data_IF_881275158477
#
_entry.id   IF_881275158477
#
_cell.length_a   1.000
_cell.length_b   1.000
_cell.length_c   1.000
_cell.angle_alpha   90.00
_cell.angle_beta   90.00
_cell.angle_gamma   90.00
#
_symmetry.space_group_name_H-M   'P 1'
#
loop_
_entity.id
_entity.type
_entity.pdbx_description
1 polymer ?
#
# COMPACT_ATOMS: atom_id res chain seq x y z
N UNK A 1 7.08 -11.09 13.97
CA UNK A 1 5.88 -11.19 13.86
C UNK A 1 5.17 -12.59 14.25
N UNK A 2 5.88 -13.58 14.09
CA UNK A 2 5.51 -14.95 14.38
C UNK A 2 5.63 -14.99 15.38
N UNK A 3 7.15 -14.52 16.42
CA UNK A 3 7.69 -14.93 17.53
C UNK A 3 6.90 -13.81 18.76
N UNK A 4 6.45 -12.37 18.10
CA UNK A 4 4.89 -11.98 18.79
C UNK A 4 4.06 -12.67 19.11
N UNK A 5 3.48 -13.34 17.82
CA UNK A 5 2.32 -14.04 18.19
C UNK A 5 2.18 -14.74 19.27
N UNK A 6 2.95 -15.48 19.13
CA UNK A 6 3.42 -16.76 20.06
C UNK A 6 4.14 -16.71 21.41
N UNK A 7 4.58 -15.75 21.56
CA UNK A 7 5.85 -15.26 22.99
C UNK A 7 5.27 -14.27 23.61
N UNK A 8 4.19 -13.39 23.26
CA UNK A 8 3.41 -12.33 24.54
C UNK A 8 1.90 -12.55 23.79
N UNK A 9 1.61 -12.97 22.92
CA UNK A 9 0.09 -13.47 23.13
C UNK A 9 -0.43 -14.99 23.11
N UNK A 10 0.57 -15.87 23.08
CA UNK A 10 0.64 -16.81 23.70
C UNK A 10 -0.94 -17.71 22.74
N UNK A 11 -0.33 -17.74 21.60
CA UNK A 11 -1.51 -18.04 20.85
C UNK A 11 -0.70 -19.29 19.77
N UNK A 12 -1.43 -20.69 19.71
CA UNK A 12 -0.82 -21.77 19.22
C UNK A 12 -0.17 -20.95 17.91
N UNK A 13 0.73 -21.99 17.39
CA UNK A 13 1.87 -21.85 15.81
C UNK A 13 1.00 -21.90 14.68
N UNK A 14 -0.12 -22.67 14.76
CA UNK A 14 -0.59 -22.68 13.82
C UNK A 14 -2.17 -21.85 13.37
N UNK A 15 -2.68 -20.85 14.83
CA UNK A 15 -3.25 -20.24 14.58
C UNK A 15 -2.42 -19.12 14.09
N UNK A 16 -1.53 -18.45 14.96
CA UNK A 16 -0.26 -17.42 14.73
C UNK A 16 0.11 -17.19 13.10
N UNK A 17 0.64 -19.00 12.54
CA UNK A 17 1.03 -18.59 11.38
C UNK A 17 -0.73 -17.82 10.41
N UNK A 18 -1.53 -18.71 10.21
CA UNK A 18 -2.84 -18.53 9.74
C UNK A 18 -3.24 -17.03 9.73
N UNK A 19 -3.00 -16.33 10.96
CA UNK A 19 -3.03 -14.89 10.99
C UNK A 19 -2.03 -14.01 10.29
N UNK A 20 -0.83 -14.47 10.39
CA UNK A 20 0.07 -13.66 9.20
C UNK A 20 0.13 -14.17 8.14
N UNK A 21 -0.12 -15.69 7.20
CA UNK A 21 -0.45 -15.78 5.88
C UNK A 21 -1.55 -14.80 5.33
N UNK A 22 -3.00 -14.49 6.44
CA UNK A 22 -3.71 -13.89 5.72
C UNK A 22 -4.11 -12.71 6.14
N UNK A 23 -3.07 -11.72 7.15
CA UNK A 23 -2.21 -10.72 6.83
C UNK A 23 -1.78 -10.60 5.83
N UNK A 24 -0.88 -11.37 5.18
CA UNK A 24 0.10 -11.19 3.94
C UNK A 24 -0.63 -10.86 3.03
N UNK A 25 -1.43 -11.94 2.55
CA UNK A 25 -2.29 -12.30 1.56
C UNK A 25 -3.61 -10.46 1.31
N UNK A 26 -4.03 -10.03 2.71
CA UNK A 26 -4.43 -8.94 2.73
C UNK A 26 -4.32 -7.54 2.10
N UNK A 27 -2.55 -7.59 2.89
CA UNK A 27 -1.97 -6.49 2.65
C UNK A 27 -1.36 -6.82 0.58
N UNK A 28 -1.59 -7.70 0.45
CA UNK A 28 -1.38 -8.02 -1.32
C UNK A 28 -1.72 -7.70 -2.28
N UNK A 29 -3.44 -7.60 -1.66
CA UNK A 29 -4.67 -7.27 -2.26
C UNK A 29 -5.02 -5.89 -2.20
N UNK A 30 -5.06 -4.93 -0.81
CA UNK A 30 -5.21 -3.85 -0.66
C UNK A 30 -4.21 -2.86 -1.77
N UNK A 31 -3.43 -2.63 -2.25
CA UNK A 31 -2.75 -1.81 -3.05
C UNK A 31 -3.61 -1.81 -4.48
N UNK A 32 -4.80 -2.67 -4.60
CA UNK A 32 -5.43 -2.60 -5.89
C UNK A 32 -6.68 -1.74 -5.38
N UNK A 33 -7.05 -1.67 -4.52
CA UNK A 33 -7.79 -0.81 -3.65
C UNK A 33 -7.32 1.03 -3.69
N UNK A 34 -6.29 0.69 -2.98
CA UNK A 34 -5.58 2.06 -2.83
C UNK A 34 -5.07 2.85 -3.71
N UNK A 35 -4.56 1.80 -5.24
CA UNK A 35 -4.58 2.73 -6.64
C UNK A 35 -5.90 3.46 -7.12
N UNK A 36 -6.52 2.31 -7.09
CA UNK A 36 -7.74 2.73 -7.44
C UNK A 36 -8.59 3.99 -6.97
N UNK A 37 -8.69 4.16 -5.65
CA UNK A 37 -8.54 5.51 -4.66
C UNK A 37 -8.35 6.23 -5.15
N UNK A 38 -6.44 6.13 -5.21
CA UNK A 38 -5.70 7.55 -5.62
C UNK A 38 -6.19 7.87 -7.02
N UNK A 39 -6.14 6.87 -8.12
CA UNK A 39 -6.18 7.37 -9.27
C UNK A 39 -7.72 7.54 -9.60
N UNK A 40 -9.06 7.47 -8.95
CA UNK A 40 -10.16 7.90 -8.91
C UNK A 40 -10.18 9.18 -8.60
N UNK A 41 -10.20 9.49 -7.42
CA UNK A 41 -10.78 10.33 -6.67
C UNK A 41 -9.65 11.49 -6.06
N UNK A 42 -8.69 11.09 -4.94
CA UNK A 42 -8.12 11.55 -4.05
C UNK A 42 -6.92 12.10 -4.81
N UNK A 43 -6.39 11.47 -5.49
CA UNK A 43 -4.65 11.76 -6.37
C UNK A 43 -3.87 10.96 -5.38
N UNK A 44 -2.60 11.35 -5.83
CA UNK A 44 -1.56 10.36 -5.32
C UNK A 44 -1.55 10.50 -3.84
N UNK A 45 -0.96 11.74 -3.53
CA UNK A 45 -0.46 12.69 -2.56
C UNK A 45 -0.97 12.54 -1.72
N UNK A 46 -2.68 12.49 -1.52
CA UNK A 46 -3.78 13.10 -0.51
C UNK A 46 -3.96 11.47 -0.66
N UNK A 47 -3.37 10.09 -1.50
CA UNK A 47 -3.99 8.52 -0.99
C UNK A 47 -2.80 8.58 0.30
N UNK A 48 -1.61 8.69 -0.32
CA UNK A 48 -0.45 8.33 0.67
C UNK A 48 -0.20 9.21 1.76
N UNK A 49 -0.70 10.17 1.99
CA UNK A 49 -0.82 11.14 3.02
C UNK A 49 -1.64 10.18 4.44
N UNK A 50 -3.27 10.40 3.37
CA UNK A 50 -4.28 9.51 4.26
C UNK A 50 -3.44 7.97 4.69
N UNK A 51 -3.32 6.90 3.93
CA UNK A 51 -2.93 5.86 4.26
C UNK A 51 -1.73 5.92 5.49
N UNK A 52 -1.14 6.75 5.10
CA UNK A 52 0.04 7.23 6.02
C UNK A 52 -0.27 7.17 7.67
N UNK A 53 -1.30 8.26 7.68
CA UNK A 53 -1.79 8.30 9.11
C UNK A 53 -2.69 7.48 9.43
N UNK A 54 -3.33 7.07 8.41
CA UNK A 54 -4.04 5.45 9.47
C UNK A 54 -2.99 4.61 9.56
N UNK A 55 -1.70 4.24 9.31
CA UNK A 55 -0.96 3.55 9.22
C UNK A 55 0.01 3.58 11.03
N UNK A 56 0.15 5.37 10.83
CA UNK A 56 0.53 5.39 11.82
C UNK A 56 -0.24 5.69 13.53
N UNK A 57 -1.63 5.92 12.64
CA UNK A 57 -2.60 5.50 13.94
C UNK A 57 -2.64 4.09 14.75
N UNK A 58 -2.76 3.40 13.76
CA UNK A 58 -2.55 1.77 13.89
C UNK A 58 -1.53 1.26 14.80
N UNK A 59 -0.09 2.03 14.15
CA UNK A 59 0.99 1.38 14.57
C UNK A 59 1.00 1.93 16.37
N UNK A 60 0.60 3.19 16.36
CA UNK A 60 0.72 3.90 17.92
C UNK A 60 -0.38 3.30 18.65
N UNK A 61 -1.51 2.63 18.21
CA UNK A 61 -2.96 2.11 18.84
C UNK A 61 -1.96 0.11 19.24
N UNK A 62 -1.13 -0.45 18.65
CA UNK A 62 -0.26 -1.33 18.96
C UNK A 62 0.69 -1.22 19.94
N UNK A 63 1.37 0.20 19.92
CA UNK A 63 1.65 -0.08 21.24
C UNK A 63 1.64 0.74 22.11
N UNK A 64 0.68 1.20 22.27
CA UNK A 64 -0.19 1.39 23.62
C UNK A 64 -0.87 0.07 24.20
N UNK A 65 -1.35 -1.20 23.20
CA UNK A 65 -1.55 -2.48 23.57
C UNK A 65 -0.93 -3.83 24.36
N UNK A 66 0.74 -2.89 24.00
CA UNK A 66 1.86 -3.46 24.32
C UNK A 66 1.94 -3.60 25.75
N UNK A 67 1.61 -2.34 26.34
CA UNK A 67 1.94 -1.63 27.72
C UNK A 67 0.98 -2.79 28.58
N UNK A 68 0.44 -3.71 28.49
CA UNK A 68 -0.65 -4.49 29.36
C UNK A 68 0.42 -5.59 29.54
N UNK A 69 1.74 -6.17 29.34
CA UNK A 69 2.06 -7.32 30.35
C UNK A 69 1.14 -7.27 31.25
N UNK A 70 1.24 -8.77 31.74
CA UNK A 70 0.17 -9.30 32.70
C UNK A 70 1.00 -9.17 34.15
N UNK A 71 0.30 -7.99 34.80
CA UNK A 71 0.61 -7.61 36.46
C UNK A 71 1.64 -8.27 36.50
N UNK A 72 2.89 -7.87 36.93
CA UNK A 72 4.06 -8.96 37.62
C UNK A 72 4.04 -9.09 38.85
N UNK A 73 2.51 -9.11 39.43
CA UNK A 73 2.71 -9.59 41.58
C UNK A 73 3.13 -10.78 41.50
N UNK A 74 4.09 -11.72 42.02
CA UNK A 74 4.39 -12.45 41.91
C UNK A 74 3.40 -13.91 42.77
N UNK A 75 3.93 -14.88 41.61
CA UNK A 75 3.16 -16.01 42.25
C UNK A 75 2.91 -16.62 41.46
N UNK A 76 2.94 -17.48 39.97
CA UNK A 76 2.61 -18.75 39.75
C UNK A 76 1.47 -18.55 38.92
N UNK A 77 0.85 -17.67 38.19
CA UNK A 77 0.43 -17.41 37.45
C UNK A 77 0.08 -17.90 36.02
N UNK A 78 -0.51 -18.52 35.42
CA UNK A 78 -0.08 -19.17 34.05
C UNK A 78 -0.65 -17.97 33.05
N UNK A 79 -0.21 -17.21 32.41
CA UNK A 79 -0.25 -16.01 31.42
C UNK A 79 -1.62 -16.76 30.64
N UNK A 80 -2.84 -16.06 30.90
CA UNK A 80 -3.94 -16.83 30.46
C UNK A 80 -4.29 -16.02 28.87
N UNK A 81 -4.49 -16.90 28.50
CA UNK A 81 -4.89 -16.14 26.63
C UNK A 81 -5.50 -15.07 26.16
N UNK A 82 -5.15 -14.02 25.61
CA UNK A 82 -5.18 -12.89 25.14
C UNK A 82 -6.77 -12.43 25.05
N UNK A 83 -7.71 -11.41 25.92
CA UNK A 83 -9.06 -11.52 26.20
C UNK A 83 -9.33 -11.22 24.76
N UNK A 84 -10.92 -11.28 24.45
CA UNK A 84 -11.51 -11.26 23.14
C UNK A 84 -11.49 -9.81 22.78
N UNK A 85 -11.41 -8.91 23.82
CA UNK A 85 -11.35 -7.56 23.30
C UNK A 85 -10.24 -7.36 22.76
N UNK A 86 -8.99 -7.27 23.68
CA UNK A 86 -7.71 -7.61 22.96
C UNK A 86 -7.43 -8.09 21.79
N UNK A 87 -7.92 -8.71 21.06
CA UNK A 87 -7.67 -10.03 20.25
C UNK A 87 -8.24 -9.18 19.06
N UNK A 88 -10.03 -8.55 19.50
CA UNK A 88 -10.43 -7.67 18.45
C UNK A 88 -9.58 -6.92 17.86
N UNK A 89 -8.78 -5.89 19.39
CA UNK A 89 -8.35 -4.83 18.10
C UNK A 89 -6.72 -4.80 17.88
N UNK A 90 -6.36 -6.36 18.07
CA UNK A 90 -5.26 -6.72 17.34
C UNK A 90 -5.75 -6.67 15.89
N UNK A 91 -6.78 -7.79 15.48
CA UNK A 91 -7.05 -8.46 14.09
C UNK A 91 -7.61 -6.82 13.43
N UNK A 92 -8.38 -5.85 13.82
CA UNK A 92 -8.51 -4.79 13.34
C UNK A 92 -7.41 -3.89 13.32
N UNK A 93 -6.67 -3.86 13.97
CA UNK A 93 -5.12 -2.92 13.63
C UNK A 93 -4.86 -3.80 12.31
N UNK A 94 -4.31 -5.09 12.88
CA UNK A 94 -3.85 -5.58 11.35
C UNK A 94 -4.57 -5.32 10.13
N UNK A 95 -5.81 -5.18 9.91
CA UNK A 95 -6.60 -4.81 9.00
C UNK A 95 -6.40 -3.60 8.17
N UNK A 96 -6.38 -2.82 8.94
CA UNK A 96 -6.40 -1.15 9.02
C UNK A 96 -4.56 -0.97 8.73
N UNK A 97 -3.80 -1.44 9.13
CA UNK A 97 -2.63 -1.55 8.76
C UNK A 97 -1.88 -2.42 7.23
N UNK A 98 -2.41 -3.21 6.91
CA UNK A 98 -2.71 -4.11 5.52
C UNK A 98 -3.06 -2.86 4.76
N UNK A 99 -4.55 -2.24 5.12
CA UNK A 99 -4.91 -1.47 4.23
C UNK A 99 -3.86 -0.18 3.99
N UNK A 100 -3.34 0.37 5.16
CA UNK A 100 -2.42 1.75 4.98
C UNK A 100 -1.21 1.30 3.98
N UNK A 101 -0.47 0.33 3.96
CA UNK A 101 0.53 -0.34 3.63
C UNK A 101 0.35 -0.19 2.21
N UNK A 102 -0.82 -1.25 2.00
CA UNK A 102 -1.29 -1.20 0.88
C UNK A 102 -1.44 0.32 -0.19
N UNK A 103 -2.33 1.52 0.71
CA UNK A 103 -2.28 2.74 0.33
C UNK A 103 -1.14 3.14 -0.44
N UNK A 104 0.00 2.86 0.13
CA UNK A 104 1.60 3.48 0.64
C UNK A 104 2.10 3.41 -0.63
N UNK A 105 2.53 1.96 -0.78
CA UNK A 105 2.91 1.09 -1.49
C UNK A 105 3.28 1.37 -3.21
N UNK A 106 2.19 0.84 -3.82
CA UNK A 106 1.84 1.49 -5.06
C UNK A 106 2.06 2.86 -5.21
N UNK A 107 1.28 4.06 -4.49
CA UNK A 107 1.52 5.53 -5.10
C UNK A 107 2.76 5.89 -4.68
N UNK A 108 3.55 5.31 -4.15
CA UNK A 108 4.86 6.36 -3.48
C UNK A 108 5.52 6.13 -4.28
N UNK A 109 5.59 4.69 -5.12
CA UNK A 109 6.71 4.29 -6.72
C UNK A 109 5.92 5.38 -8.07
N UNK A 110 4.69 5.12 -8.01
CA UNK A 110 4.22 5.78 -9.16
C UNK A 110 4.31 7.80 -8.99
N UNK A 111 4.50 8.26 -7.88
CA UNK A 111 4.16 9.63 -7.27
C UNK A 111 5.79 9.88 -7.65
N UNK A 112 6.71 9.12 -6.78
CA UNK A 112 8.19 9.76 -7.16
C UNK A 112 8.20 9.58 -8.72
N UNK A 113 7.91 8.82 -9.63
CA UNK A 113 7.87 8.72 -11.04
C UNK A 113 7.88 10.27 -11.64
N UNK A 114 6.08 10.58 -11.09
CA UNK A 114 5.04 11.42 -11.86
C UNK A 114 6.47 13.09 -11.56
N UNK A 115 7.27 13.22 -10.50
CA UNK A 115 7.66 14.15 -10.31
C UNK A 115 9.15 14.47 -11.55
N UNK A 116 9.31 13.61 -12.55
CA UNK A 116 10.33 13.57 -13.52
C UNK A 116 9.13 13.69 -14.63
N UNK A 117 9.82 14.31 -15.73
CA UNK A 117 9.12 14.56 -16.81
C UNK A 117 10.15 13.52 -18.21
N UNK A 118 9.18 12.19 -18.34
CA UNK A 118 9.85 11.50 -19.69
C UNK A 118 10.15 12.17 -21.08
N UNK A 119 9.15 13.32 -21.37
CA UNK A 119 9.16 14.03 -22.57
C UNK A 119 10.95 14.46 -22.93
N UNK A 120 11.36 15.08 -21.65
CA UNK A 120 12.87 15.96 -21.72
C UNK A 120 14.22 14.39 -21.28
N UNK A 121 14.61 14.53 -22.31
CA UNK A 121 15.89 13.53 -22.64
C UNK A 121 17.17 13.87 -20.93
N UNK A 122 16.98 14.88 -20.64
CA UNK A 122 17.98 15.41 -19.45
C UNK A 122 17.41 15.08 -18.62
N UNK A 123 15.71 14.72 -18.46
CA UNK A 123 15.54 14.36 -17.69
C UNK A 123 14.84 13.04 -16.94
N UNK A 124 14.52 12.61 -17.96
CA UNK A 124 14.51 11.23 -17.93
C UNK A 124 15.87 10.00 -17.44
N UNK A 125 17.55 10.72 -17.86
CA UNK A 125 18.25 9.95 -17.00
C UNK A 125 18.61 10.44 -15.47
N UNK A 126 17.62 11.22 -15.04
CA UNK A 126 17.38 11.59 -13.68
C UNK A 126 16.65 10.58 -13.13
N UNK A 127 15.90 10.27 -13.95
CA UNK A 127 14.14 8.96 -13.38
C UNK A 127 15.48 8.10 -12.98
N UNK A 128 16.13 7.48 -13.94
CA UNK A 128 17.23 6.06 -13.90
C UNK A 128 18.17 6.89 -12.31
N UNK A 129 18.41 7.89 -12.11
CA UNK A 129 19.24 7.75 -11.36
C UNK A 129 18.52 7.63 -9.72
N UNK A 130 17.03 8.31 -9.45
CA UNK A 130 16.02 7.80 -8.81
C UNK A 130 16.03 6.88 -8.27
N UNK A 131 15.74 6.15 -9.42
CA UNK A 131 14.81 4.38 -9.14
C UNK A 131 16.22 3.48 -8.53
N UNK A 132 17.56 4.02 -9.51
CA UNK A 132 18.79 2.72 -8.90
C UNK A 132 19.15 3.87 -7.57
N UNK A 133 19.05 4.75 -6.76
CA UNK A 133 18.87 4.91 -5.56
C UNK A 133 17.96 4.77 -4.93
N UNK A 134 16.78 4.79 -4.85
CA UNK A 134 15.20 4.21 -4.57
C UNK A 134 15.46 2.65 -4.38
N UNK A 135 15.81 1.72 -5.00
CA UNK A 135 16.06 0.29 -4.94
C UNK A 135 17.09 0.28 -3.73
N UNK A 136 18.21 1.07 -4.45
CA UNK A 136 19.32 0.58 -3.40
C UNK A 136 19.00 0.97 -1.74
N UNK A 137 18.28 2.04 -1.22
CA UNK A 137 18.26 2.04 -0.34
C UNK A 137 16.99 1.60 0.15
N UNK A 138 16.01 1.04 -0.24
CA UNK A 138 14.76 -0.08 -0.47
C UNK A 138 15.61 -1.41 0.03
N UNK A 139 17.01 -1.94 -0.55
CA UNK A 139 17.21 -2.90 -0.32
C UNK A 139 18.51 -2.56 0.89
N UNK A 140 19.03 -1.50 1.14
CA UNK A 140 19.62 -1.77 2.62
C UNK A 140 18.82 -1.53 4.35
N UNK A 141 17.31 -0.95 3.85
CA UNK A 141 16.79 -0.94 4.96
C UNK A 141 16.24 -2.30 5.31
N UNK A 142 15.66 -3.41 4.22
CA UNK A 142 15.38 -4.20 4.73
C UNK A 142 16.55 -5.01 5.24
N UNK A 143 17.31 -4.86 4.81
CA UNK A 143 18.55 -5.62 5.71
C UNK A 143 18.86 -5.21 7.10
N UNK A 144 18.31 -3.73 7.30
CA UNK A 144 18.23 -3.36 8.72
C UNK A 144 17.56 -3.76 9.65
N UNK A 145 15.90 -3.56 8.69
CA UNK A 145 14.55 -4.11 9.18
C UNK A 145 15.26 -5.92 10.11
N UNK A 146 15.18 -6.05 8.88
CA UNK A 146 15.50 -8.10 8.97
C UNK A 146 16.91 -8.45 10.06
N UNK A 147 17.93 -7.44 10.65
CA UNK A 147 18.90 -7.46 11.46
C UNK A 147 18.54 -6.63 12.78
N UNK A 148 19.06 -5.59 12.49
CA UNK A 148 18.83 -4.28 13.50
C UNK A 148 17.73 -4.33 14.57
N UNK A 149 16.22 -4.21 13.98
CA UNK A 149 15.14 -4.61 14.37
C UNK A 149 14.62 -5.70 15.10
N UNK A 150 14.79 -6.55 14.31
CA UNK A 150 14.86 -7.86 15.17
C UNK A 150 15.80 -8.35 16.23
N UNK A 151 16.74 -7.87 15.84
CA UNK A 151 17.54 -7.54 17.43
C UNK A 151 17.18 -7.45 18.74
N UNK A 152 16.97 -5.97 18.31
CA UNK A 152 16.02 -4.75 19.28
C UNK A 152 14.71 -5.58 19.71
N UNK A 153 14.30 -6.11 18.91
CA UNK A 153 12.48 -6.90 19.49
C UNK A 153 12.91 -8.20 20.33
N UNK A 154 13.80 -8.67 20.08
CA UNK A 154 14.54 -10.14 20.53
C UNK A 154 15.54 -9.74 22.09
N UNK A 155 15.99 -8.47 22.04
CA UNK A 155 16.89 -8.66 23.34
C UNK A 155 16.52 -7.04 24.27
N UNK A 156 16.02 -6.01 23.88
CA UNK A 156 15.74 -4.88 24.06
C UNK A 156 13.84 -4.93 24.72
N UNK A 157 13.43 -5.42 23.73
CA UNK A 157 11.79 -5.95 23.63
C UNK A 157 10.93 -4.97 22.60
N UNK A 158 9.74 -5.86 22.97
CA UNK A 158 8.55 -5.06 22.06
C UNK A 158 8.45 -3.79 21.89
N UNK A 159 8.14 -3.14 22.95
CA UNK A 159 7.79 -1.37 22.88
C UNK A 159 8.82 -0.92 22.06
N UNK A 160 10.36 -1.09 22.31
CA UNK A 160 11.50 0.12 21.21
C UNK A 160 11.04 -0.89 19.83
N UNK A 161 11.11 -2.23 19.72
CA UNK A 161 11.24 -2.88 18.41
C UNK A 161 9.86 -2.26 17.30
N UNK A 162 8.80 -2.03 18.12
CA UNK A 162 7.78 -1.18 17.35
C UNK A 162 7.62 0.15 17.34
N UNK A 163 7.73 0.52 18.81
CA UNK A 163 8.47 1.99 18.14
C UNK A 163 9.41 3.25 17.00
N UNK A 164 10.67 2.12 17.13
CA UNK A 164 11.62 2.63 16.53
C UNK A 164 10.61 3.03 14.88
N UNK A 165 10.25 1.53 14.57
CA UNK A 165 9.70 2.47 12.97
C UNK A 165 8.23 3.20 12.90
N UNK A 166 7.44 3.06 14.17
CA UNK A 166 6.89 4.15 14.39
C UNK A 166 7.13 5.25 14.23
N UNK A 167 8.18 6.00 15.15
CA UNK A 167 8.60 7.09 14.99
C UNK A 167 9.28 7.97 13.95
N UNK A 168 10.01 6.75 12.82
CA UNK A 168 10.55 7.16 11.93
C UNK A 168 9.44 7.09 10.74
N UNK A 169 7.78 6.23 11.14
CA UNK A 169 7.06 6.86 10.00
C UNK A 169 6.46 7.81 10.42
N UNK A 170 6.32 8.54 11.51
CA UNK A 170 5.88 9.83 11.44
C UNK A 170 6.57 10.88 10.97
N UNK A 171 8.16 10.14 11.06
CA UNK A 171 9.06 11.69 10.68
C UNK A 171 9.49 11.74 9.02
N UNK A 172 8.46 10.29 8.66
CA UNK A 172 8.66 10.33 6.79
C UNK A 172 7.17 11.44 6.90
N UNK A 173 6.17 10.90 7.57
CA UNK A 173 4.78 12.02 6.97
C UNK A 173 5.06 13.06 7.43
N UNK A 174 5.73 13.85 8.05
CA UNK A 174 6.18 15.26 8.65
C UNK A 174 7.18 15.78 7.44
N UNK A 175 7.94 15.00 6.87
CA UNK A 175 8.66 15.25 5.84
C UNK A 175 7.86 15.49 4.58
N UNK A 176 7.14 14.54 4.47
CA UNK A 176 6.38 14.50 3.25
C UNK A 176 5.16 15.43 3.25
N UNK A 177 4.66 15.90 4.34
CA UNK A 177 3.31 16.78 4.19
C UNK A 177 4.47 18.53 4.31
N UNK A 178 5.80 18.32 4.57
CA UNK A 178 6.27 19.47 4.34
C UNK A 178 7.07 20.06 3.05
N UNK A 179 7.05 18.66 2.26
CA UNK A 179 7.23 18.61 0.92
C UNK A 179 6.34 19.16 -0.23
N UNK A 180 5.46 19.38 0.26
CA UNK A 180 3.72 19.41 -0.94
C UNK A 180 3.68 20.40 -1.26
N UNK A 181 4.70 21.57 -1.47
CA UNK A 181 4.92 22.65 -2.07
C UNK A 181 5.83 22.81 -3.72
N UNK A 182 6.28 21.76 -2.94
CA UNK A 182 7.86 21.28 -3.63
C UNK A 182 7.21 20.04 -4.94
N UNK A 183 6.42 19.62 -4.47
CA UNK A 183 6.06 18.36 -5.84
C UNK A 183 4.84 18.68 -6.92
N UNK A 184 5.29 18.02 -7.68
CA UNK A 184 4.33 18.08 -9.10
C UNK A 184 3.44 17.06 -8.62
N UNK A 185 1.89 17.43 -8.27
CA UNK A 185 0.66 16.94 -8.41
C UNK A 185 0.07 16.64 -9.82
N UNK A 186 0.27 15.75 -9.83
CA UNK A 186 -0.85 15.13 -11.33
C UNK A 186 -2.31 15.54 -11.23
N UNK A 187 -3.42 15.75 -11.85
CA UNK A 187 -4.66 15.37 -11.58
C UNK A 187 -5.15 13.94 -11.98
N UNK A 188 -6.06 13.18 -11.29
CA UNK A 188 -6.09 11.33 -11.02
C UNK A 188 -6.96 11.78 -12.92
N UNK A 189 -6.78 10.76 -13.70
CA UNK A 189 -6.75 10.60 -14.77
C UNK A 189 -8.23 9.64 -14.85
N UNK A 190 -8.41 8.70 -14.15
CA UNK A 190 -9.26 8.01 -13.83
C UNK A 190 -8.95 6.44 -13.82
N UNK A 191 -8.97 5.76 -13.13
CA UNK A 191 -8.83 4.41 -12.93
C UNK A 191 -8.76 3.49 -14.20
N UNK A 192 -7.74 1.90 -14.93
CA UNK A 192 -7.72 1.70 -15.92
C UNK A 192 -9.02 0.36 -15.51
N UNK A 193 -9.58 -0.28 -13.97
CA UNK A 193 -10.04 -0.79 -13.75
C UNK A 193 -11.69 -0.28 -13.85
N UNK A 194 -11.95 1.05 -13.71
CA UNK A 194 -13.25 1.89 -13.97
C UNK A 194 -13.22 1.57 -15.84
N UNK A 195 -12.44 1.72 -16.67
CA UNK A 195 -12.34 1.49 -17.80
C UNK A 195 -12.90 -0.24 -18.28
N UNK A 196 -12.04 -1.13 -17.73
CA UNK A 196 -12.11 -2.31 -17.86
C UNK A 196 -13.54 -2.39 -17.34
N UNK A 197 -14.21 -2.45 -16.47
CA UNK A 197 -15.70 -2.77 -16.18
C UNK A 197 -16.43 -2.35 -17.02
N UNK A 198 -16.20 -0.40 -17.88
CA UNK A 198 -17.39 -0.15 -18.40
C UNK A 198 -17.25 -0.78 -19.81
N UNK A 199 -15.83 -1.27 -20.09
CA UNK A 199 -15.90 -1.80 -21.47
C UNK A 199 -16.43 -3.50 -21.53
N UNK A 200 -16.36 -4.20 -20.15
CA UNK A 200 -16.85 -5.82 -19.98
C UNK A 200 -18.38 -5.07 -19.96
N UNK A 201 -18.89 -4.16 -19.55
CA UNK A 201 -20.46 -4.16 -19.39
C UNK A 201 -21.31 -3.67 -20.92
N UNK A 202 -20.29 -2.69 -21.11
CA UNK A 202 -20.82 -2.47 -22.71
C UNK A 202 -20.65 -3.12 -23.79
N UNK A 203 -19.40 -4.63 -23.65
CA UNK A 203 -19.37 -5.12 -24.11
C UNK A 203 -20.95 -6.18 -24.00
N UNK A 204 -21.07 -6.53 -23.26
CA UNK A 204 -22.31 -7.61 -22.60
C UNK A 204 -23.51 -6.84 -22.76
N UNK A 205 -23.87 -6.31 -22.74
CA UNK A 205 -25.05 -4.84 -23.08
C UNK A 205 -24.82 -5.18 -24.56
N UNK A 206 -23.96 -4.76 -25.11
CA UNK A 206 -23.78 -4.17 -26.77
C UNK A 206 -23.77 -5.89 -27.66
N UNK A 207 -23.81 -7.26 -26.86
CA UNK A 207 -23.54 -8.63 -27.62
C UNK A 207 -24.75 -8.83 -28.50
N UNK A 208 -25.68 -8.20 -28.68
CA UNK A 208 -26.93 -8.68 -29.57
C UNK A 208 -26.84 -7.58 -31.04
N UNK A 209 -25.73 -6.64 -30.55
CA UNK A 209 -25.54 -5.29 -31.78
C UNK A 209 -24.34 -5.78 -33.02
N UNK A 210 -25.24 -5.59 -34.30
CA UNK A 210 -23.71 -6.43 -35.34
C UNK A 210 -22.28 -5.68 -35.52
N UNK A 211 -21.53 -6.17 -35.75
CA UNK A 211 -20.25 -5.07 -35.91
C UNK A 211 -20.65 -4.50 -37.03
N UNK A 212 -19.68 -3.73 -36.77
CA UNK A 212 -19.51 -2.49 -37.84
C UNK A 212 -18.63 -2.92 -39.13
N UNK A 213 -18.88 -2.52 -40.24
CA UNK A 213 -17.54 -3.30 -40.99
C UNK A 213 -16.41 -2.28 -41.30
N UNK A 214 -16.52 -0.92 -40.94
CA UNK A 214 -15.49 -0.17 -41.14
C UNK A 214 -14.95 0.66 -39.67
N UNK A 215 -13.87 0.48 -39.06
CA UNK A 215 -13.60 0.71 -37.41
C UNK A 215 -13.46 2.20 -37.58
N UNK A 216 -13.31 2.87 -38.46
CA UNK A 216 -13.51 4.72 -38.73
C UNK A 216 -14.38 4.77 -38.33
N UNK A 217 -15.81 4.45 -38.33
CA UNK A 217 -16.73 5.03 -37.81
C UNK A 217 -17.03 5.08 -36.60
N UNK A 218 -16.47 4.10 -35.42
CA UNK A 218 -16.18 4.13 -34.23
C UNK A 218 -16.16 5.91 -33.41
N UNK A 219 -16.88 5.82 -32.53
CA UNK A 219 -16.73 7.32 -31.71
C UNK A 219 -15.43 6.98 -31.25
N UNK A 220 -14.57 7.97 -31.78
CA UNK A 220 -13.15 8.53 -30.90
C UNK A 220 -12.60 9.64 -30.44
N UNK A 221 -12.15 9.51 -29.10
CA UNK A 221 -12.18 10.63 -28.28
C UNK A 221 -10.47 10.88 -27.91
N UNK A 222 -10.06 11.95 -28.97
CA UNK A 222 -8.46 11.91 -28.55
C UNK A 222 -8.16 12.23 -27.18
N UNK A 223 -8.71 13.25 -26.02
CA UNK A 223 -8.68 13.77 -25.07
C UNK A 223 -8.95 12.60 -24.01
N UNK A 224 -9.77 11.98 -24.04
CA UNK A 224 -10.19 10.71 -23.30
C UNK A 224 -8.89 9.67 -23.69
N UNK A 225 -8.76 9.55 -24.72
CA UNK A 225 -7.56 8.20 -25.21
C UNK A 225 -6.29 8.67 -25.27
N UNK A 226 -5.75 9.80 -24.97
CA UNK A 226 -4.47 10.58 -25.20
C UNK A 226 -3.66 9.92 -23.97
N UNK A 227 -4.41 10.16 -22.71
CA UNK A 227 -3.07 9.39 -21.57
C UNK A 227 -3.09 7.57 -21.51
N UNK A 228 -3.86 7.24 -22.66
CA UNK A 228 -4.41 5.68 -22.53
C UNK A 228 -3.47 5.03 -23.14
N UNK A 229 -2.58 5.59 -24.22
CA UNK A 229 -2.84 5.11 -25.86
C UNK A 229 -0.78 5.56 -26.15
N UNK A 230 0.14 5.11 -26.56
CA UNK A 230 1.14 5.43 -26.62
C UNK A 230 1.15 6.07 -28.12
N UNK A 231 1.25 6.78 -28.43
CA UNK A 231 0.77 7.88 -29.21
C UNK A 231 -0.93 8.23 -29.66
N UNK A 232 -2.18 8.13 -28.63
CA UNK A 232 -3.16 8.58 -28.75
C UNK A 232 -4.11 7.68 -29.75
N UNK A 233 -3.97 6.69 -29.61
CA UNK A 233 -4.77 5.61 -30.51
C UNK A 233 -4.74 3.98 -29.77
N UNK A 234 -5.85 3.93 -29.28
CA UNK A 234 -6.33 2.16 -29.20
C UNK A 234 -5.99 1.40 -29.94
N UNK A 235 -5.07 0.70 -29.61
CA UNK A 235 -5.06 -0.35 -30.81
C UNK A 235 -5.87 -1.29 -30.77
N UNK A 236 -6.49 -1.89 -32.07
CA UNK A 236 -8.05 -2.43 -32.35
C UNK A 236 -7.69 -4.14 -32.60
N UNK A 237 -7.74 -4.93 -31.28
CA UNK A 237 -7.42 -6.03 -31.85
C UNK A 237 -8.45 -7.37 -32.57
N UNK A 238 -8.15 -8.00 -33.22
CA UNK A 238 -8.78 -8.98 -34.27
C UNK A 238 -9.12 -10.06 -33.71
N UNK A 239 -9.38 -10.61 -32.17
CA UNK A 239 -8.78 -11.60 -31.08
C UNK A 239 -10.99 -11.96 -30.89
N UNK A 240 -11.13 -10.55 -30.47
CA UNK A 240 -12.85 -11.18 -29.34
C UNK A 240 -13.88 -10.70 -30.24
N UNK A 241 -14.18 -11.35 -31.29
CA UNK A 241 -15.17 -11.09 -32.47
C UNK A 241 -16.92 -11.69 -31.85
#
# INVERSE_FOLDING_TARGET
>A
MISYLTTQLHMPLTKAANTLTNFGGTASLTPLLGAFLADSYAGRFWTILAASLVYQVVSSTLIRTQLQPCDGGGGGKICQQADTGQLAILYLSLALAAVGAGGIRPCVVAFGADQFDETDPKQAAKTWRYFNWYYFVMGASILLAVTVVVWVQDNVGWGWGLGIPTLAMFLSIVAFGFGYPLYRNLNPVGSPFTRLVQVSVAAWRKRKVGAVADPRELYRNEEIDGPISVGGKLLHTKQMR
#
